data_IF_291592049796
#
_entry.id   IF_291592049796
#
_cell.length_a   1.000
_cell.length_b   1.000
_cell.length_c   1.000
_cell.angle_alpha   90.00
_cell.angle_beta   90.00
_cell.angle_gamma   90.00
#
_symmetry.space_group_name_H-M   'P 1'
#
loop_
_entity.id
_entity.type
_entity.pdbx_description
1 polymer ?
#
# COMPACT_ATOMS: atom_id res chain seq x y z
N UNK A 1 -60.93 -23.58 -57.18
CA UNK A 1 -60.40 -25.24 -57.06
C UNK A 1 -59.12 -25.36 -57.21
N UNK A 2 -59.23 -26.42 -56.61
CA UNK A 2 -57.66 -27.75 -56.41
C UNK A 2 -56.36 -27.33 -55.97
N UNK A 3 -56.42 -27.79 -54.52
CA UNK A 3 -55.05 -27.93 -53.99
C UNK A 3 -54.37 -29.10 -54.23
N UNK A 4 -53.02 -29.47 -54.62
CA UNK A 4 -52.24 -30.33 -54.74
C UNK A 4 -50.75 -30.20 -53.80
N UNK A 5 -50.58 -30.60 -52.70
CA UNK A 5 -49.27 -31.00 -52.46
C UNK A 5 -48.02 -30.69 -52.81
N UNK A 6 -47.31 -30.60 -52.07
CA UNK A 6 -46.23 -31.48 -51.82
C UNK A 6 -44.89 -30.73 -50.74
N UNK A 7 -44.65 -31.18 -49.61
CA UNK A 7 -43.16 -31.14 -49.05
C UNK A 7 -42.65 -32.45 -49.25
N UNK A 8 -41.72 -32.86 -49.38
CA UNK A 8 -40.75 -32.85 -48.28
C UNK A 8 -39.04 -32.40 -48.42
N UNK A 9 -38.49 -32.09 -47.62
CA UNK A 9 -36.94 -32.55 -47.40
C UNK A 9 -36.07 -31.20 -47.86
N UNK A 10 -35.13 -30.96 -46.50
CA UNK A 10 -33.95 -30.67 -46.58
C UNK A 10 -33.22 -29.39 -47.10
N UNK A 11 -33.05 -28.26 -47.02
CA UNK A 11 -32.19 -27.41 -47.36
C UNK A 11 -31.98 -26.81 -45.96
N UNK A 12 -30.96 -27.31 -45.45
CA UNK A 12 -30.11 -26.26 -43.98
C UNK A 12 -29.58 -25.64 -44.29
N UNK A 13 -29.17 -24.38 -45.05
CA UNK A 13 -28.53 -23.18 -45.35
C UNK A 13 -28.70 -22.12 -44.02
N UNK A 14 -28.00 -22.54 -43.49
CA UNK A 14 -26.83 -21.52 -42.40
C UNK A 14 -26.97 -20.12 -42.42
N UNK A 15 -27.82 -19.08 -41.83
CA UNK A 15 -27.73 -17.65 -42.16
C UNK A 15 -28.01 -17.05 -40.80
N UNK A 16 -27.68 -16.91 -39.25
CA UNK A 16 -27.51 -16.56 -38.76
C UNK A 16 -26.47 -15.96 -38.36
N UNK A 17 -26.10 -14.32 -39.14
CA UNK A 17 -25.20 -13.61 -38.48
C UNK A 17 -25.76 -12.39 -38.83
N UNK A 18 -26.50 -11.91 -37.75
CA UNK A 18 -26.84 -10.72 -37.02
C UNK A 18 -27.14 -10.83 -36.10
N UNK A 19 -25.82 -11.67 -35.38
CA UNK A 19 -25.56 -11.46 -33.45
C UNK A 19 -25.35 -9.97 -33.63
N UNK A 20 -26.01 -9.15 -33.33
CA UNK A 20 -25.87 -7.45 -32.74
C UNK A 20 -24.94 -7.78 -31.66
N UNK A 21 -23.45 -7.98 -31.37
CA UNK A 21 -22.46 -8.29 -31.11
C UNK A 21 -22.34 -6.56 -30.63
N UNK A 22 -23.21 -6.13 -29.60
CA UNK A 22 -23.42 -5.22 -28.95
C UNK A 22 -22.28 -5.73 -27.74
N UNK A 23 -20.78 -5.82 -28.05
CA UNK A 23 -19.73 -6.13 -27.18
C UNK A 23 -19.91 -4.27 -26.63
N UNK A 24 -20.31 -4.07 -25.48
CA UNK A 24 -20.41 -2.83 -24.78
C UNK A 24 -18.79 -3.69 -24.09
N UNK A 25 -17.84 -3.23 -24.97
CA UNK A 25 -16.50 -2.86 -24.49
C UNK A 25 -16.72 -2.09 -23.48
N UNK A 26 -17.35 -2.54 -22.12
CA UNK A 26 -16.78 -1.80 -21.33
C UNK A 26 -15.37 -2.08 -21.04
N UNK A 27 -14.92 -0.81 -21.58
CA UNK A 27 -13.40 -0.37 -21.16
C UNK A 27 -13.59 -0.13 -19.69
N UNK A 28 -13.79 -0.77 -18.50
CA UNK A 28 -13.54 -0.59 -17.34
C UNK A 28 -12.26 -0.40 -17.19
N UNK A 29 -11.31 1.01 -17.54
CA UNK A 29 -10.28 1.22 -16.99
C UNK A 29 -10.24 0.60 -15.12
N UNK A 30 -9.47 -0.58 -15.40
CA UNK A 30 -9.44 -0.84 -13.73
C UNK A 30 -8.13 0.28 -13.54
N UNK A 31 -9.07 1.02 -12.37
CA UNK A 31 -7.79 2.33 -12.05
C UNK A 31 -7.04 1.54 -10.88
N UNK A 32 -5.96 1.38 -11.59
CA UNK A 32 -4.58 1.34 -10.72
C UNK A 32 -4.48 2.00 -9.59
N UNK A 33 -4.59 2.03 -9.19
CA UNK A 33 -4.64 3.29 -7.49
C UNK A 33 -4.74 2.66 -6.53
N UNK A 34 -3.54 2.70 -6.04
CA UNK A 34 -3.22 2.76 -4.43
C UNK A 34 -4.49 2.60 -3.44
N UNK A 35 -4.70 1.88 -2.80
CA UNK A 35 -5.59 2.45 -1.39
C UNK A 35 -4.79 3.61 -0.72
N UNK A 36 -4.97 4.57 -0.12
CA UNK A 36 -5.36 5.44 0.86
C UNK A 36 -4.51 5.08 1.74
N UNK A 37 -3.50 6.31 2.74
CA UNK A 37 -3.64 5.67 4.19
C UNK A 37 -5.24 5.84 4.52
N UNK A 38 -5.59 6.46 4.95
CA UNK A 38 -6.91 6.34 5.46
C UNK A 38 -7.60 5.12 5.24
N UNK A 39 -7.90 4.23 4.31
CA UNK A 39 -7.86 3.04 3.70
C UNK A 39 -6.73 1.51 4.26
N UNK A 40 -5.90 2.31 4.17
CA UNK A 40 -4.62 1.27 4.56
C UNK A 40 -4.69 1.48 6.85
N UNK A 41 -4.73 2.76 6.91
CA UNK A 41 -5.65 2.38 8.56
C UNK A 41 -6.81 1.79 8.80
N UNK A 42 -7.56 1.67 8.41
CA UNK A 42 -9.30 0.62 8.46
C UNK A 42 -9.03 -0.55 8.50
N UNK A 43 -7.40 -0.80 7.71
CA UNK A 43 -7.46 -2.29 7.16
C UNK A 43 -6.61 -2.61 8.59
N UNK A 44 -5.81 -2.05 9.22
CA UNK A 44 -4.65 -2.24 9.73
C UNK A 44 -6.01 -2.56 11.49
N UNK A 45 -6.88 -1.23 11.89
CA UNK A 45 -7.83 -1.35 12.70
C UNK A 45 -8.66 -2.88 12.83
N UNK A 46 -9.34 -2.52 11.71
CA UNK A 46 -10.10 -3.85 11.62
C UNK A 46 -9.63 -5.37 11.49
N UNK A 47 -8.23 -5.75 11.66
CA UNK A 47 -7.34 -6.96 11.38
C UNK A 47 -7.20 -6.83 12.91
N UNK A 48 -6.47 -5.95 13.99
CA UNK A 48 -6.59 -5.50 15.14
C UNK A 48 -8.33 -6.07 16.04
N UNK A 49 -9.22 -5.99 14.86
CA UNK A 49 -10.70 -5.83 15.95
C UNK A 49 -10.82 -4.75 16.85
N UNK A 50 -9.54 -3.54 16.47
CA UNK A 50 -10.10 -2.23 17.30
C UNK A 50 -10.96 -0.86 16.63
N UNK A 51 -11.70 -0.25 17.36
CA UNK A 51 -12.24 1.10 16.84
C UNK A 51 -10.86 2.36 16.41
N UNK A 52 -10.65 2.89 15.77
CA UNK A 52 -9.90 4.22 15.81
C UNK A 52 -10.13 4.95 17.02
N UNK A 53 -10.74 4.81 17.62
CA UNK A 53 -10.70 5.76 19.10
C UNK A 53 -10.28 4.92 20.11
N UNK A 54 -9.78 4.07 19.70
CA UNK A 54 -8.99 2.88 21.15
C UNK A 54 -7.63 2.79 20.60
N UNK A 55 -7.21 3.57 19.02
CA UNK A 55 -5.87 4.02 18.88
C UNK A 55 -5.57 4.86 19.09
N UNK A 56 -4.10 4.69 19.78
CA UNK A 56 -3.40 5.81 19.95
C UNK A 56 -2.00 6.39 18.97
N UNK A 57 -1.48 7.76 18.42
CA UNK A 57 -0.43 7.70 17.71
C UNK A 57 -0.87 6.96 16.36
N UNK A 58 -2.18 6.91 15.62
CA UNK A 58 -2.16 5.96 14.41
C UNK A 58 -1.62 6.72 13.22
N UNK A 59 -0.66 6.17 12.56
CA UNK A 59 0.06 6.84 11.47
C UNK A 59 0.15 5.63 10.77
N UNK A 60 0.07 6.46 9.18
CA UNK A 60 0.14 5.55 8.03
C UNK A 60 1.33 6.14 7.23
N UNK A 61 2.19 5.43 6.83
CA UNK A 61 3.24 5.65 5.89
C UNK A 61 3.44 4.96 4.47
N UNK A 62 3.57 5.67 3.32
CA UNK A 62 3.75 5.06 2.25
C UNK A 62 4.98 4.80 1.66
N UNK A 63 5.24 3.37 1.84
CA UNK A 63 6.80 3.22 1.40
C UNK A 63 7.16 2.98 0.07
N UNK A 64 7.89 2.60 -0.66
CA UNK A 64 8.30 1.74 -1.43
C UNK A 64 9.28 1.18 -1.52
N UNK A 65 9.34 -0.16 -1.56
CA UNK A 65 10.03 -1.28 -1.45
C UNK A 65 9.93 -2.43 -1.85
N UNK A 66 11.44 -3.47 -2.06
CA UNK A 66 11.11 -3.92 -3.34
C UNK A 66 10.20 -4.64 -4.29
N UNK A 67 9.97 -3.18 -4.89
CA UNK A 67 9.19 -3.22 -6.30
C UNK A 67 7.89 -3.12 -5.91
N UNK A 68 7.45 -2.97 -4.86
CA UNK A 68 5.78 -2.40 -4.54
C UNK A 68 5.87 -1.38 -3.51
N UNK A 69 4.85 -0.72 -3.70
CA UNK A 69 4.26 -0.08 -2.74
C UNK A 69 3.33 -0.63 -1.88
N UNK A 70 3.79 -0.37 -0.24
CA UNK A 70 3.39 -1.12 0.95
C UNK A 70 3.08 0.31 1.99
N UNK A 71 2.00 0.44 2.71
CA UNK A 71 2.30 1.27 3.50
C UNK A 71 2.37 0.66 5.02
N UNK A 72 3.10 1.13 5.58
CA UNK A 72 3.46 0.77 6.96
C UNK A 72 1.90 1.36 8.01
N UNK A 73 1.81 0.92 8.73
CA UNK A 73 0.55 1.32 9.70
C UNK A 73 0.87 1.45 11.41
N UNK A 74 1.55 2.14 12.10
CA UNK A 74 1.84 2.54 13.43
C UNK A 74 0.41 2.86 14.27
N UNK A 75 0.40 2.12 15.32
CA UNK A 75 -0.62 2.47 16.64
C UNK A 75 -0.23 1.89 17.69
N UNK A 76 -1.28 2.16 19.02
CA UNK A 76 -0.59 1.94 20.23
C UNK A 76 -2.61 1.83 20.25
N UNK A 77 -2.38 0.60 21.26
CA UNK A 77 -4.06 -0.04 21.87
C UNK A 77 -3.61 -0.62 23.64
N UNK A 78 -4.38 0.17 24.70
CA UNK A 78 -3.94 -0.68 25.87
C UNK A 78 -2.53 -1.27 26.59
N UNK A 79 -1.77 -0.48 25.61
CA UNK A 79 -0.41 -1.08 26.60
C UNK A 79 0.52 -1.74 25.45
N UNK A 80 -0.62 -2.18 24.41
CA UNK A 80 -0.08 -2.70 22.92
C UNK A 80 0.55 -2.36 22.11
N UNK A 81 1.73 -2.06 21.45
CA UNK A 81 2.06 -1.74 20.10
C UNK A 81 1.63 -2.89 19.02
N UNK A 82 1.40 -1.71 17.55
CA UNK A 82 0.40 -2.72 16.53
C UNK A 82 1.55 -2.13 15.14
N UNK A 83 2.18 -3.02 14.68
CA UNK A 83 2.86 -2.46 13.22
C UNK A 83 1.75 -3.19 12.34
N UNK A 84 2.00 -2.89 10.95
CA UNK A 84 1.66 -3.18 9.83
C UNK A 84 2.13 -3.16 8.57
N UNK A 85 2.42 -3.73 8.01
CA UNK A 85 2.57 -3.56 6.08
C UNK A 85 1.39 -4.23 5.58
N UNK A 86 1.11 -2.96 4.40
CA UNK A 86 0.38 -3.51 3.73
C UNK A 86 0.42 -3.14 2.41
N UNK A 87 0.03 -4.27 1.70
CA UNK A 87 0.46 -4.08 -0.17
C UNK A 87 -0.43 -2.51 -0.61
N UNK A 88 -0.02 -1.53 -1.03
CA UNK A 88 -0.61 -0.15 -1.07
C UNK A 88 -1.63 -0.29 -2.47
N UNK A 89 -1.50 -1.86 -3.47
CA UNK A 89 -1.78 -2.06 -4.43
C UNK A 89 -3.90 -2.47 -4.33
N UNK A 90 -3.66 -3.31 -3.24
CA UNK A 90 -4.92 -4.07 -3.01
C UNK A 90 -5.31 -3.91 -1.50
N UNK A 91 -4.51 -3.49 -0.69
CA UNK A 91 -5.08 -3.37 1.12
C UNK A 91 -4.64 -4.91 1.55
N UNK A 92 -4.10 -5.85 1.04
CA UNK A 92 -3.19 -7.16 1.83
C UNK A 92 -2.52 -6.89 2.46
N UNK A 93 -2.76 -7.53 3.59
CA UNK A 93 -1.67 -7.26 4.70
C UNK A 93 -0.64 -8.44 4.35
N UNK A 94 0.83 -7.74 4.50
CA UNK A 94 2.11 -8.22 3.97
C UNK A 94 2.34 -9.13 5.13
N UNK A 95 2.54 -8.15 6.10
CA UNK A 95 3.30 -8.35 7.88
C UNK A 95 2.45 -7.62 8.84
N UNK A 96 2.34 -8.16 9.92
CA UNK A 96 1.94 -7.29 11.22
C UNK A 96 3.13 -7.95 12.41
N UNK A 97 3.13 -7.00 13.41
CA UNK A 97 4.12 -7.25 14.52
C UNK A 97 3.36 -6.91 15.36
N UNK A 98 2.74 -7.15 16.88
CA UNK A 98 2.26 -6.98 17.82
C UNK A 98 2.65 -7.75 18.78
N UNK A 99 3.54 -6.00 19.52
CA UNK A 99 4.57 -5.91 20.76
C UNK A 99 3.68 -5.45 21.87
N UNK A 100 2.73 -6.52 22.89
CA UNK A 100 2.53 -6.11 23.90
C UNK A 100 2.90 -6.67 25.33
N UNK A 101 2.81 -6.27 26.57
CA UNK A 101 3.25 -6.71 27.75
C UNK A 101 2.76 -7.59 28.25
N UNK A 102 2.84 -8.83 27.48
CA UNK A 102 2.79 -10.69 27.82
C UNK A 102 2.14 -10.44 29.66
N UNK A 103 0.89 -11.00 29.89
CA UNK A 103 0.29 -10.59 31.09
C UNK A 103 0.99 -11.76 32.57
N UNK A 104 1.90 -11.27 32.63
CA UNK A 104 2.42 -11.22 33.51
C UNK A 104 1.95 -10.85 34.96
N UNK A 105 1.09 -11.07 34.84
CA UNK A 105 0.40 -10.59 36.63
C UNK A 105 1.29 -10.85 38.03
N UNK A 106 1.89 -9.30 38.51
CA UNK A 106 1.48 -8.99 39.89
C UNK A 106 2.32 -7.51 40.15
N UNK A 107 1.61 -6.51 40.78
CA UNK A 107 2.38 -5.47 41.11
C UNK A 107 3.31 -4.63 40.45
N UNK A 108 2.16 -3.22 40.18
CA UNK A 108 1.75 -2.60 41.21
C UNK A 108 1.48 -1.53 40.69
N UNK A 109 0.44 -1.08 41.58
CA UNK A 109 -1.28 -0.01 41.06
C UNK A 109 -0.04 1.41 41.21
N UNK A 110 0.03 2.40 40.26
CA UNK A 110 0.20 3.96 41.02
C UNK A 110 -0.73 4.51 39.85
N UNK A 111 -2.01 5.43 40.45
CA UNK A 111 -2.61 5.79 39.63
C UNK A 111 -1.89 7.56 39.52
N UNK A 112 -1.94 8.17 38.48
CA UNK A 112 -1.70 9.53 38.38
C UNK A 112 -1.99 10.00 36.79
N UNK A 113 -3.16 10.65 37.08
CA UNK A 113 -3.93 11.09 35.65
C UNK A 113 -3.58 12.64 36.63
N UNK A 114 -3.58 14.18 35.82
CA UNK A 114 -2.81 15.15 35.44
C UNK A 114 -1.27 15.43 36.21
N UNK A 115 -0.87 16.20 35.50
CA UNK A 115 -1.22 17.58 35.27
C UNK A 115 -0.10 17.99 33.91
N UNK A 116 -1.31 19.01 32.94
CA UNK A 116 -0.87 20.28 32.86
C UNK A 116 0.42 20.95 32.70
N UNK A 117 0.51 21.92 31.79
CA UNK A 117 1.06 22.57 31.28
C UNK A 117 2.11 23.60 32.52
N UNK A 118 3.41 23.98 31.79
CA UNK A 118 3.81 25.06 32.62
C UNK A 118 5.07 25.58 31.30
N UNK A 119 4.98 26.46 30.23
CA UNK A 119 6.33 27.39 29.79
C UNK A 119 6.49 27.62 30.69
N UNK A 120 8.58 27.78 30.28
CA UNK A 120 8.80 28.98 30.21
C UNK A 120 9.72 29.42 31.54
N UNK A 121 11.32 29.69 31.60
CA UNK A 121 11.78 30.89 32.65
C UNK A 121 13.34 31.01 31.64
N UNK A 122 12.98 32.32 31.34
CA UNK A 122 14.09 33.21 31.11
C UNK A 122 15.22 34.10 32.23
N UNK A 123 16.45 34.16 31.30
CA UNK A 123 17.06 35.44 32.43
C UNK A 123 17.65 36.61 30.57
N UNK A 124 17.70 37.37 30.91
CA UNK A 124 17.88 38.71 30.04
C UNK A 124 19.10 39.22 30.61
N UNK A 125 19.39 40.59 29.71
CA UNK A 125 19.62 40.83 28.69
C UNK A 125 21.12 41.62 28.80
N UNK A 126 21.26 42.17 27.42
CA UNK A 126 22.32 43.47 27.35
C UNK A 126 21.66 44.21 25.66
N UNK A 127 21.50 45.54 25.58
CA UNK A 127 20.96 46.49 24.50
C UNK A 127 22.61 47.32 24.37
N UNK A 128 22.76 47.64 23.17
CA UNK A 128 23.57 48.77 22.47
C UNK A 128 23.01 48.73 20.88
N UNK A 129 22.02 49.26 20.20
CA UNK A 129 22.14 50.98 19.60
C UNK A 129 23.15 50.88 18.03
N UNK A 130 23.05 50.75 17.14
CA UNK A 130 21.72 51.56 16.46
C UNK A 130 21.83 50.90 14.71
N UNK A 131 21.23 50.47 13.68
CA UNK A 131 20.47 51.26 12.53
C UNK A 131 19.82 51.05 11.69
N UNK A 132 18.73 52.28 11.26
CA UNK A 132 17.93 52.00 10.30
C UNK A 132 18.20 51.67 8.82
N UNK A 133 17.32 51.31 7.90
CA UNK A 133 15.66 51.46 7.82
C UNK A 133 15.50 50.75 6.20
N UNK A 134 14.64 50.28 6.05
CA UNK A 134 13.40 50.64 5.09
C UNK A 134 12.44 49.47 4.82
N UNK A 135 11.18 50.24 4.23
CA UNK A 135 10.24 48.90 4.17
C UNK A 135 9.85 48.19 3.08
N UNK A 136 8.79 47.26 3.21
CA UNK A 136 7.95 46.99 2.23
C UNK A 136 8.03 45.57 0.97
N UNK A 137 7.52 44.59 0.67
CA UNK A 137 6.62 44.20 -0.56
C UNK A 137 6.99 42.59 -0.90
N UNK A 138 6.06 42.38 -0.53
CA UNK A 138 4.93 41.29 -1.46
C UNK A 138 5.83 40.24 -2.33
N UNK A 139 5.05 39.41 -1.50
CA UNK A 139 5.08 37.91 -3.03
C UNK A 139 5.75 37.84 -3.93
N UNK A 140 6.60 37.03 -4.17
CA UNK A 140 7.70 36.41 -5.70
C UNK A 140 7.78 34.55 -5.51
N UNK A 141 6.81 34.18 -4.73
CA UNK A 141 6.84 32.98 -5.03
C UNK A 141 5.97 31.90 -5.81
N UNK A 142 4.57 32.80 -6.32
CA UNK A 142 3.85 32.28 -7.37
C UNK A 142 4.10 32.19 -8.75
N UNK A 143 5.41 32.61 -9.56
CA UNK A 143 5.11 32.34 -10.57
C UNK A 143 6.17 30.67 -11.35
N UNK A 144 6.70 30.60 -10.52
CA UNK A 144 7.57 29.13 -9.99
C UNK A 144 6.56 27.52 -9.76
N UNK A 145 5.14 27.88 -8.71
CA UNK A 145 4.91 27.27 -8.40
C UNK A 145 3.39 27.13 -9.67
N UNK A 146 3.06 27.91 -10.26
CA UNK A 146 2.49 28.26 -11.59
C UNK A 146 2.92 27.09 -12.75
N UNK A 147 4.36 27.47 -12.68
CA UNK A 147 5.13 26.70 -13.96
C UNK A 147 5.44 24.87 -13.70
N UNK A 148 4.97 25.15 -12.26
CA UNK A 148 5.23 23.48 -12.02
C UNK A 148 3.90 22.20 -11.74
N UNK A 149 3.12 23.76 -11.67
CA UNK A 149 1.66 22.57 -11.53
C UNK A 149 1.30 22.54 -13.35
N UNK A 150 1.62 23.10 -14.34
CA UNK A 150 1.74 23.10 -15.52
C UNK A 150 2.79 21.82 -16.41
N UNK A 151 3.81 21.86 -15.62
CA UNK A 151 4.27 20.87 -15.77
C UNK A 151 4.16 19.31 -15.41
N UNK A 152 3.58 19.08 -14.46
CA UNK A 152 2.48 18.39 -14.23
C UNK A 152 1.82 17.87 -14.55
N UNK A 153 0.90 18.56 -15.20
CA UNK A 153 0.02 18.37 -16.21
C UNK A 153 0.27 18.11 -17.27
N UNK A 154 1.13 18.37 -18.03
CA UNK A 154 1.65 18.10 -18.98
C UNK A 154 2.65 16.47 -19.27
N UNK A 155 3.15 15.86 -18.01
CA UNK A 155 3.60 14.34 -17.53
C UNK A 155 2.15 13.72 -17.89
N UNK A 156 1.18 14.07 -17.10
CA UNK A 156 0.13 13.54 -16.99
C UNK A 156 -0.88 13.27 -18.04
N UNK A 157 -1.05 14.57 -18.73
CA UNK A 157 -1.12 14.01 -20.36
C UNK A 157 -0.48 13.88 -21.05
N UNK A 158 0.76 13.25 -21.00
CA UNK A 158 1.86 12.49 -21.84
C UNK A 158 1.11 11.26 -21.38
N UNK A 159 0.97 11.45 -20.41
CA UNK A 159 0.88 9.46 -19.52
C UNK A 159 -0.25 8.99 -19.96
N UNK A 160 -1.63 10.04 -20.17
CA UNK A 160 -2.81 9.89 -19.99
C UNK A 160 -3.08 9.25 -18.97
N UNK A 161 -3.08 10.14 -17.81
CA UNK A 161 -3.31 9.86 -16.69
C UNK A 161 -4.04 11.02 -15.66
N UNK A 162 -5.02 10.34 -15.14
CA UNK A 162 -5.38 11.64 -14.02
C UNK A 162 -4.33 11.99 -12.63
N UNK A 163 -4.01 13.49 -12.52
CA UNK A 163 -3.49 13.44 -10.83
C UNK A 163 -4.33 12.51 -9.56
N UNK A 164 -5.28 12.04 -9.89
CA UNK A 164 -6.25 11.29 -9.17
C UNK A 164 -5.92 9.64 -9.33
N UNK A 165 -5.02 9.21 -10.14
CA UNK A 165 -4.31 8.11 -10.56
C UNK A 165 -3.28 8.06 -10.35
N UNK A 166 -2.46 8.92 -9.29
CA UNK A 166 -1.03 8.53 -9.35
C UNK A 166 -0.14 9.23 -8.18
N UNK A 167 0.96 9.03 -7.94
CA UNK A 167 1.47 9.22 -6.57
C UNK A 167 2.82 9.73 -6.90
N UNK A 168 3.10 11.35 -6.75
CA UNK A 168 3.93 11.62 -7.35
C UNK A 168 5.45 11.56 -5.85
N UNK A 169 6.57 11.39 -6.25
CA UNK A 169 7.04 10.92 -5.42
C UNK A 169 8.89 12.38 -5.72
N UNK A 170 8.93 12.66 -6.68
CA UNK A 170 9.40 14.07 -7.28
C UNK A 170 8.94 14.68 -8.08
N UNK A 171 9.11 15.87 -7.81
CA UNK A 171 8.93 17.34 -8.38
C UNK A 171 9.78 19.11 -8.45
N UNK A 172 10.69 18.49 -9.05
CA UNK A 172 11.99 19.35 -8.62
C UNK A 172 12.20 20.05 -9.85
N UNK A 173 12.84 21.48 -9.80
CA UNK A 173 13.38 21.70 -10.78
C UNK A 173 14.88 21.40 -10.65
N UNK A 174 15.73 21.20 -11.53
CA UNK A 174 16.68 21.04 -12.39
C UNK A 174 17.60 21.57 -13.76
N UNK A 175 18.56 21.00 -14.05
CA UNK A 175 19.18 21.62 -15.13
C UNK A 175 19.63 20.34 -15.58
N UNK A 176 19.03 20.30 -17.06
CA UNK A 176 19.73 19.25 -17.60
C UNK A 176 19.94 19.66 -18.86
N UNK A 177 21.52 19.33 -19.40
CA UNK A 177 22.39 19.29 -20.37
C UNK A 177 22.33 21.17 -20.79
N UNK A 178 22.46 21.90 -19.81
CA UNK A 178 22.26 23.43 -19.63
C UNK A 178 21.08 24.23 -20.24
N UNK A 179 19.80 23.19 -20.36
CA UNK A 179 18.26 23.53 -20.12
C UNK A 179 18.23 23.60 -18.66
N UNK A 180 16.87 24.35 -18.02
CA UNK A 180 16.13 24.29 -17.01
C UNK A 180 15.05 23.12 -17.42
N UNK A 181 14.83 22.07 -16.10
CA UNK A 181 14.00 21.58 -17.17
C UNK A 181 13.44 21.20 -15.05
N UNK A 182 11.76 21.01 -15.61
CA UNK A 182 11.40 20.21 -14.51
C UNK A 182 11.57 18.06 -14.21
N UNK A 183 12.37 17.66 -13.78
CA UNK A 183 12.05 16.73 -13.19
C UNK A 183 11.11 16.18 -12.17
N UNK A 184 10.13 15.29 -13.18
CA UNK A 184 8.69 14.88 -11.63
C UNK A 184 8.92 12.82 -12.54
N UNK A 185 8.57 12.90 -11.17
CA UNK A 185 8.78 11.35 -10.85
C UNK A 185 7.63 10.77 -10.29
N UNK A 186 6.61 10.34 -11.27
CA UNK A 186 5.22 9.86 -10.58
C UNK A 186 5.03 8.03 -10.56
N UNK A 187 4.52 7.35 -9.82
CA UNK A 187 4.05 5.96 -9.73
C UNK A 187 2.19 6.09 -10.13
N UNK A 188 1.77 5.18 -10.45
CA UNK A 188 0.54 4.06 -10.87
C UNK A 188 1.01 3.36 -9.79
N UNK A 189 -0.02 1.88 -9.62
CA UNK A 189 0.45 1.01 -8.88
C UNK A 189 1.24 -0.45 -9.51
N UNK A 190 1.41 -0.37 -10.33
CA UNK A 190 2.45 -0.97 -11.42
C UNK A 190 3.23 -0.56 -12.60
N UNK A 191 3.71 1.16 -12.65
CA UNK A 191 4.08 1.29 -13.46
C UNK A 191 4.69 2.70 -12.93
N UNK A 192 6.38 3.20 -12.74
CA UNK A 192 7.14 4.68 -12.76
C UNK A 192 7.03 4.65 -13.88
N UNK A 193 7.06 6.32 -13.55
CA UNK A 193 7.24 7.33 -14.51
C UNK A 193 7.49 8.25 -13.86
N UNK A 194 9.22 8.98 -14.85
CA UNK A 194 10.43 9.93 -14.78
C UNK A 194 9.50 10.62 -16.42
N UNK A 195 9.70 12.17 -16.11
CA UNK A 195 10.25 12.43 -17.29
C UNK A 195 10.61 14.28 -17.01
N UNK A 196 11.47 14.38 -17.68
CA UNK A 196 12.32 15.83 -18.32
C UNK A 196 11.34 17.08 -19.03
N UNK A 197 10.60 17.97 -18.27
CA UNK A 197 10.06 18.77 -18.91
C UNK A 197 10.55 19.76 -18.77
N UNK A 198 10.87 20.66 -20.22
CA UNK A 198 11.23 21.89 -20.50
C UNK A 198 10.73 22.83 -19.32
N UNK A 199 11.58 23.97 -19.04
CA UNK A 199 10.98 24.56 -17.54
C UNK A 199 10.36 26.09 -18.24
N UNK A 200 10.98 26.41 -19.58
CA UNK A 200 10.10 27.50 -19.85
C UNK A 200 8.92 27.67 -21.07
N UNK A 201 8.41 26.43 -21.00
CA UNK A 201 7.72 26.11 -21.98
C UNK A 201 6.70 24.95 -22.19
N UNK A 202 7.04 23.67 -21.32
CA UNK A 202 6.34 22.63 -20.76
C UNK A 202 6.25 21.60 -21.62
N UNK A 203 7.41 21.66 -22.61
CA UNK A 203 7.38 20.58 -23.25
C UNK A 203 8.32 19.51 -23.04
N UNK A 204 7.87 18.51 -23.26
CA UNK A 204 8.21 16.94 -22.48
C UNK A 204 9.62 16.63 -23.41
N UNK A 205 11.19 16.91 -23.01
CA UNK A 205 12.11 16.81 -23.70
C UNK A 205 12.53 14.94 -23.49
N UNK A 206 12.40 14.27 -21.95
CA UNK A 206 12.70 12.98 -21.94
C UNK A 206 11.58 12.62 -20.94
N UNK A 207 11.93 10.89 -21.11
CA UNK A 207 10.82 10.02 -20.71
C UNK A 207 10.90 8.86 -20.41
N UNK A 208 10.94 8.54 -19.37
CA UNK A 208 11.05 7.17 -18.86
C UNK A 208 9.87 6.43 -18.45
N UNK A 209 9.58 5.10 -18.97
CA UNK A 209 8.65 4.49 -18.29
C UNK A 209 8.49 2.85 -17.86
N UNK A 210 8.81 2.37 -16.62
CA UNK A 210 9.21 1.46 -16.47
C UNK A 210 8.01 0.52 -15.57
N UNK A 211 7.33 -0.21 -16.40
CA UNK A 211 6.51 -1.15 -15.34
C UNK A 211 7.14 -2.26 -14.20
N UNK A 212 6.90 -2.15 -13.43
CA UNK A 212 7.31 -3.18 -12.16
C UNK A 212 6.46 -4.25 -12.73
N UNK A 213 7.79 -5.25 -12.84
CA UNK A 213 7.06 -6.65 -13.31
C UNK A 213 6.00 -7.30 -12.02
N UNK A 214 4.88 -6.91 -12.21
CA UNK A 214 4.00 -8.01 -11.65
C UNK A 214 3.25 -8.90 -12.18
N UNK A 215 4.00 -9.98 -12.16
CA UNK A 215 3.65 -11.30 -12.33
C UNK A 215 1.97 -11.76 -12.13
N UNK A 216 0.85 -11.03 -12.21
CA UNK A 216 0.04 -12.00 -12.03
C UNK A 216 -0.36 -13.13 -12.88
N UNK A 217 -0.20 -13.82 -12.65
CA UNK A 217 -0.95 -15.43 -13.32
C UNK A 217 -2.42 -15.92 -12.43
N UNK A 218 -3.18 -15.79 -13.11
CA UNK A 218 -4.67 -16.48 -12.23
C UNK A 218 -4.30 -18.03 -12.03
N UNK A 219 -4.81 -18.17 -10.92
CA UNK A 219 -5.40 -18.87 -10.10
C UNK A 219 -4.58 -20.96 -10.43
N UNK A 220 -4.59 -21.53 -9.04
CA UNK A 220 -4.58 -22.63 -9.02
C UNK A 220 -2.87 -23.40 -9.18
N UNK A 221 -2.50 -23.61 -7.75
CA UNK A 221 -1.55 -24.79 -7.97
C UNK A 221 0.03 -25.02 -8.91
N UNK A 222 0.93 -24.60 -8.68
CA UNK A 222 2.03 -25.47 -8.55
C UNK A 222 3.49 -23.93 -8.35
N UNK A 223 4.16 -24.58 -7.64
CA UNK A 223 5.55 -23.76 -6.83
C UNK A 223 6.41 -23.59 -8.51
N UNK A 224 6.37 -22.58 -8.60
CA UNK A 224 8.09 -22.47 -9.29
C UNK A 224 8.26 -20.92 -9.46
N UNK A 225 9.11 -20.53 -8.57
CA UNK A 225 9.96 -18.91 -8.37
C UNK A 225 9.86 -18.08 -9.34
N UNK A 226 10.21 -16.95 -9.69
CA UNK A 226 10.31 -15.24 -10.35
C UNK A 226 9.87 -14.42 -10.10
N UNK A 227 9.52 -14.10 -8.86
CA UNK A 227 9.04 -12.63 -8.81
C UNK A 227 8.45 -12.85 -7.13
N UNK A 228 8.85 -12.15 -6.53
CA UNK A 228 8.98 -11.90 -5.07
C UNK A 228 7.30 -12.07 -4.73
N UNK A 229 6.32 -12.40 -4.98
CA UNK A 229 4.86 -12.48 -4.75
C UNK A 229 5.05 -13.07 -3.64
N UNK A 230 5.07 -12.84 -2.26
CA UNK A 230 4.33 -13.96 -1.32
C UNK A 230 3.67 -14.24 -1.15
N UNK A 231 2.98 -15.77 -0.30
CA UNK A 231 1.67 -15.89 -0.40
C UNK A 231 0.55 -14.99 0.56
N UNK A 232 1.19 -13.69 1.29
CA UNK A 232 0.03 -12.86 1.62
C UNK A 232 0.67 -13.61 3.67
N UNK A 233 0.10 -12.59 4.39
CA UNK A 233 -0.16 -12.79 6.04
C UNK A 233 -1.42 -13.60 6.14
N UNK A 234 -2.70 -13.57 5.54
CA UNK A 234 -3.75 -14.07 5.91
C UNK A 234 -3.28 -15.61 5.07
N UNK A 235 -3.07 -15.91 4.07
CA UNK A 235 -2.75 -17.33 3.22
C UNK A 235 -1.96 -17.50 4.58
N UNK A 236 -0.48 -17.37 4.99
CA UNK A 236 -0.11 -17.40 6.32
C UNK A 236 -0.56 -18.34 7.07
N UNK A 237 -1.20 -17.63 7.90
CA UNK A 237 -2.68 -17.69 8.99
C UNK A 237 -3.17 -18.92 8.76
N UNK A 238 -3.56 -18.94 7.52
CA UNK A 238 -4.88 -20.06 6.87
C UNK A 238 -3.96 -21.16 6.77
N UNK A 239 -2.41 -21.56 6.43
CA UNK A 239 -1.88 -22.71 6.01
C UNK A 239 -1.87 -23.05 7.61
N UNK A 240 -0.72 -22.72 8.89
CA UNK A 240 -0.90 -22.58 10.07
C UNK A 240 -2.01 -23.17 10.96
N UNK A 241 -3.12 -22.57 10.99
CA UNK A 241 -4.26 -23.10 11.17
C UNK A 241 -4.75 -23.88 10.58
N UNK A 242 -4.89 -24.25 9.20
CA UNK A 242 -5.33 -25.87 8.91
C UNK A 242 -4.25 -26.94 9.24
N UNK A 243 -2.93 -26.48 9.87
CA UNK A 243 -2.16 -27.44 9.84
C UNK A 243 -2.68 -28.08 11.70
N UNK A 244 -3.00 -26.80 12.62
CA UNK A 244 -3.14 -26.57 13.78
C UNK A 244 -4.48 -27.31 14.21
N UNK A 245 -5.34 -27.55 12.78
CA UNK A 245 -6.87 -28.19 12.84
C UNK A 245 -7.55 -27.35 13.84
N UNK A 246 -7.51 -25.89 13.73
CA UNK A 246 -8.07 -24.67 14.44
C UNK A 246 -8.78 -24.17 13.80
N UNK A 247 -9.72 -23.00 14.30
CA UNK A 247 -10.45 -22.45 13.47
C UNK A 247 -9.95 -20.90 13.94
N UNK A 248 -9.92 -20.22 13.06
CA UNK A 248 -10.04 -18.60 13.46
C UNK A 248 -9.81 -17.87 14.25
N UNK A 249 -11.61 -18.20 14.64
CA UNK A 249 -12.19 -17.63 15.84
C UNK A 249 -12.18 -17.99 17.13
N UNK A 250 -11.20 -19.12 17.09
CA UNK A 250 -10.87 -19.78 18.47
C UNK A 250 -9.19 -19.63 19.02
N UNK A 251 -8.68 -18.77 17.87
CA UNK A 251 -7.37 -18.37 18.48
C UNK A 251 -7.02 -16.92 18.56
N UNK A 252 -6.03 -16.30 19.57
CA UNK A 252 -5.41 -15.24 19.34
C UNK A 252 -4.13 -15.07 18.74
N UNK A 253 -3.86 -14.63 17.65
CA UNK A 253 -2.39 -14.35 17.08
C UNK A 253 -1.73 -13.63 17.72
N UNK A 254 -0.37 -13.77 18.28
CA UNK A 254 0.46 -12.97 18.51
C UNK A 254 1.11 -12.10 17.70
N UNK A 255 2.20 -13.15 16.47
CA UNK A 255 2.80 -12.43 15.45
C UNK A 255 2.09 -13.37 13.99
N UNK A 256 3.01 -12.51 13.48
CA UNK A 256 1.99 -12.65 11.70
C UNK A 256 3.43 -11.80 10.55
N UNK A 257 4.46 -12.18 11.46
CA UNK A 257 5.39 -11.08 10.08
C UNK A 257 6.28 -12.27 9.19
N UNK A 258 6.63 -11.14 8.60
CA UNK A 258 8.08 -11.62 6.94
C UNK A 258 8.90 -11.05 7.62
N UNK A 259 10.00 -12.04 8.05
CA UNK A 259 11.68 -12.24 8.24
C UNK A 259 12.44 -12.56 6.71
N UNK A 260 13.36 -12.14 6.77
CA UNK A 260 14.48 -12.00 5.97
C UNK A 260 15.13 -12.32 6.00
N UNK A 261 16.17 -13.69 6.40
CA UNK A 261 17.49 -14.18 6.69
C UNK A 261 18.17 -14.27 5.22
N UNK A 262 19.26 -14.40 5.46
CA UNK A 262 20.42 -14.95 4.19
C UNK A 262 20.42 -16.17 3.50
N UNK A 263 18.72 -16.78 3.84
CA UNK A 263 18.64 -18.34 3.18
C UNK A 263 17.44 -17.75 2.45
N UNK A 264 16.26 -16.87 2.97
CA UNK A 264 14.95 -17.36 1.91
C UNK A 264 14.17 -16.13 2.93
N UNK A 265 12.74 -15.84 2.33
CA UNK A 265 11.78 -14.72 2.77
C UNK A 265 11.12 -16.10 3.44
N UNK A 266 10.55 -15.55 4.40
CA UNK A 266 9.63 -16.43 5.46
C UNK A 266 8.55 -15.69 6.31
N UNK A 267 7.67 -16.84 6.70
CA UNK A 267 6.53 -15.84 7.65
C UNK A 267 6.89 -16.91 9.11
N UNK A 268 6.73 -16.25 9.82
CA UNK A 268 6.98 -16.43 11.18
C UNK A 268 5.74 -15.37 11.45
N UNK A 269 4.48 -17.57 12.34
CA UNK A 269 3.35 -16.84 12.82
C UNK A 269 2.99 -17.70 14.44
N UNK A 270 2.70 -16.65 15.13
CA UNK A 270 2.76 -17.14 16.37
C UNK A 270 1.01 -16.86 17.00
N UNK A 271 0.23 -18.03 17.29
CA UNK A 271 -1.01 -17.41 17.93
C UNK A 271 -1.15 -18.74 19.22
N UNK A 272 -2.36 -18.09 19.89
CA UNK A 272 -2.23 -18.63 21.11
C UNK A 272 -3.73 -19.43 21.05
N UNK A 273 -4.34 -20.98 21.54
CA UNK A 273 -5.29 -21.26 22.01
C UNK A 273 -5.49 -22.02 22.92
N UNK A 274 -5.79 -21.07 24.58
CA UNK A 274 -6.51 -20.76 25.49
C UNK A 274 -4.72 -20.84 25.93
N UNK A 275 -4.04 -22.05 26.41
CA UNK A 275 -2.59 -21.63 26.77
C UNK A 275 -1.76 -22.77 26.11
N UNK A 276 -1.97 -22.50 24.86
CA UNK A 276 -0.84 -23.35 24.15
C UNK A 276 -0.38 -22.39 23.10
N UNK A 277 0.61 -22.37 22.73
CA UNK A 277 0.79 -21.24 22.10
C UNK A 277 1.49 -22.14 21.12
N UNK A 278 1.52 -21.65 20.02
CA UNK A 278 2.15 -22.48 18.33
C UNK A 278 2.73 -21.45 17.76
N UNK A 279 3.93 -21.70 17.24
CA UNK A 279 5.02 -21.22 16.39
C UNK A 279 5.19 -22.03 15.18
N UNK A 280 5.08 -21.21 14.33
CA UNK A 280 5.19 -21.10 12.76
C UNK A 280 6.30 -20.65 11.48
N UNK A 281 7.00 -21.06 11.17
CA UNK A 281 7.93 -20.57 10.10
C UNK A 281 7.56 -21.53 8.48
N UNK A 282 6.76 -20.73 7.81
CA UNK A 282 6.24 -20.87 6.62
C UNK A 282 6.93 -20.23 5.59
N UNK A 283 7.52 -20.67 4.29
CA UNK A 283 7.99 -20.36 3.43
C UNK A 283 7.15 -19.30 2.28
N UNK A 284 7.90 -17.82 2.03
CA UNK A 284 7.13 -16.71 1.89
C UNK A 284 6.48 -17.28 0.40
N UNK A 285 7.36 -17.72 -0.20
CA UNK A 285 6.98 -17.54 -1.87
C UNK A 285 5.98 -18.81 -2.17
N UNK A 286 6.25 -20.16 -1.44
CA UNK A 286 5.55 -21.47 -1.71
C UNK A 286 4.55 -21.96 -0.65
N UNK A 287 4.20 -20.88 0.48
CA UNK A 287 3.40 -21.69 1.52
C UNK A 287 3.96 -23.09 2.22
N UNK A 288 5.27 -23.58 2.35
CA UNK A 288 5.16 -24.91 2.71
C UNK A 288 5.92 -24.46 4.36
N UNK A 289 5.10 -25.81 5.21
CA UNK A 289 5.90 -24.78 6.59
C UNK A 289 7.11 -25.76 6.50
N UNK A 290 7.92 -24.68 7.47
CA UNK A 290 9.45 -24.80 7.35
C UNK A 290 10.19 -25.60 8.66
N UNK A 291 9.39 -25.08 9.50
CA UNK A 291 9.01 -25.00 11.05
C UNK A 291 8.12 -25.08 11.48
N UNK A 292 7.79 -25.21 12.90
CA UNK A 292 6.61 -25.72 14.30
C UNK A 292 7.42 -25.80 15.34
N UNK A 293 6.60 -25.44 16.63
CA UNK A 293 6.34 -25.65 17.68
C UNK A 293 5.40 -25.74 18.02
N UNK A 294 4.85 -26.26 19.55
CA UNK A 294 3.94 -26.25 20.27
C UNK A 294 4.45 -26.47 21.71
N UNK A 295 4.21 -25.21 22.12
CA UNK A 295 4.43 -24.77 23.89
C UNK A 295 3.15 -24.87 24.44
N UNK A 296 3.14 -26.12 25.70
CA UNK A 296 2.27 -25.72 26.78
C UNK A 296 2.36 -25.02 27.74
N UNK A 297 1.63 -24.34 28.09
CA UNK A 297 1.79 -23.47 29.90
C UNK A 297 1.24 -24.23 30.68
#
# INVERSE_FOLDING_TARGET
MKKLFSTPKKAIILAICIVVVIIAASITAFKSTLITKAEAKIVALKDAGLSEAEASALRARLEFDDGRFQYEVDFYSNGTEYEYLIQAKNGEIIARDIDGKGNGNNDMQDIGNQYATDENSFVQPRKDAENQAAASGNSTAQPQEDSLDEAKAAALKDAGLSESDVTFKKTELDHSHGTQVYDIEFYTSDIEYEYEIDASNGTVLEKNIEQFQIQTNPTDSAINSSGNDYIGVDRAKEIALNHAQLNESDVQFAKAKLENDDGGVEYEIEFYSGRTEYDYTIDAVSGNIIEYDVDYD
#
